data_IF_791769008194
#
_entry.id   IF_791769008194
#
_cell.length_a   1.000
_cell.length_b   1.000
_cell.length_c   1.000
_cell.angle_alpha   90.00
_cell.angle_beta   90.00
_cell.angle_gamma   90.00
#
_symmetry.space_group_name_H-M   'P 1'
#
loop_
_entity.id
_entity.type
_entity.pdbx_description
1 polymer ?
#
# COMPACT_ATOMS: atom_id res chain seq x y z
N UNK A 1 -25.91 -49.73 -26.66
CA UNK A 1 -25.01 -48.60 -26.52
C UNK A 1 -24.78 -47.52 -26.19
N UNK A 2 -23.61 -47.79 -25.31
CA UNK A 2 -23.89 -46.93 -24.14
C UNK A 2 -23.56 -44.88 -24.45
N UNK A 3 -24.68 -44.18 -24.17
CA UNK A 3 -24.37 -42.84 -23.79
C UNK A 3 -23.51 -42.51 -22.30
N UNK A 4 -22.83 -41.57 -22.74
CA UNK A 4 -23.29 -40.51 -22.25
C UNK A 4 -21.41 -39.83 -21.77
N UNK A 5 -21.02 -38.63 -22.65
CA UNK A 5 -20.78 -36.52 -22.34
C UNK A 5 -19.72 -36.87 -21.39
N UNK A 6 -18.89 -36.70 -21.81
CA UNK A 6 -17.42 -36.01 -21.22
C UNK A 6 -18.04 -35.02 -21.04
N UNK A 7 -18.30 -34.14 -19.40
CA UNK A 7 -18.22 -32.73 -19.15
C UNK A 7 -16.74 -32.16 -18.36
N UNK A 8 -15.98 -31.73 -19.29
CA UNK A 8 -14.64 -31.12 -18.89
C UNK A 8 -14.66 -30.19 -17.66
N UNK A 9 -14.92 -30.25 -16.33
CA UNK A 9 -14.59 -29.28 -15.63
C UNK A 9 -13.42 -28.42 -15.25
N UNK A 10 -13.59 -27.14 -16.36
CA UNK A 10 -12.55 -25.95 -16.21
C UNK A 10 -12.75 -24.65 -14.98
N UNK A 11 -11.48 -25.63 -14.17
CA UNK A 11 -11.59 -24.95 -12.67
C UNK A 11 -11.16 -23.59 -12.95
N UNK A 12 -11.67 -22.30 -13.22
CA UNK A 12 -10.74 -21.01 -13.40
C UNK A 12 -10.29 -20.28 -11.89
N UNK A 13 -9.16 -20.71 -11.52
CA UNK A 13 -8.43 -20.06 -10.23
C UNK A 13 -8.35 -18.48 -10.57
N UNK A 14 -9.81 -17.97 -10.00
CA UNK A 14 -9.73 -16.15 -9.41
C UNK A 14 -8.19 -16.25 -8.43
N UNK A 15 -7.14 -16.17 -9.06
CA UNK A 15 -5.98 -15.63 -8.03
C UNK A 15 -6.59 -14.07 -8.05
N UNK A 16 -6.94 -13.86 -6.96
CA UNK A 16 -7.14 -12.66 -6.09
C UNK A 16 -5.68 -11.75 -5.77
N UNK A 17 -5.12 -11.40 -6.93
CA UNK A 17 -4.11 -10.28 -6.48
C UNK A 17 -4.46 -9.18 -5.49
N UNK A 18 -3.85 -9.81 -4.29
CA UNK A 18 -3.54 -9.11 -2.74
C UNK A 18 -2.81 -7.98 -3.33
N UNK A 19 -2.59 -6.57 -3.96
CA UNK A 19 -1.69 -5.85 -3.69
C UNK A 19 -1.55 -5.20 -2.03
N UNK A 20 0.00 -5.64 -2.25
CA UNK A 20 0.22 -5.81 -0.55
C UNK A 20 0.27 -4.13 -0.37
N UNK A 21 -0.47 -3.84 0.61
CA UNK A 21 -0.25 -2.46 0.99
C UNK A 21 1.24 -2.67 1.75
N UNK A 22 1.95 -1.46 1.64
CA UNK A 22 2.95 -1.47 2.25
C UNK A 22 2.28 -1.09 3.85
N UNK A 23 3.17 -2.17 5.18
CA UNK A 23 2.74 -1.55 6.31
C UNK A 23 3.27 -0.07 6.85
N UNK A 24 3.10 0.58 7.81
CA UNK A 24 3.19 1.76 8.51
C UNK A 24 3.77 1.16 9.28
N UNK A 25 5.08 1.86 9.23
CA UNK A 25 6.64 1.69 10.88
C UNK A 25 6.50 2.29 11.91
N UNK A 26 7.30 2.52 13.27
CA UNK A 26 7.09 3.40 13.91
C UNK A 26 7.77 4.62 13.19
N UNK A 27 7.36 6.18 13.68
CA UNK A 27 7.66 7.09 12.39
C UNK A 27 6.96 7.69 11.61
N UNK A 28 6.29 6.20 10.72
CA UNK A 28 5.36 6.47 9.40
C UNK A 28 4.15 7.43 10.12
N UNK A 29 3.19 8.89 9.26
CA UNK A 29 2.53 9.03 9.27
C UNK A 29 0.85 8.09 9.52
N UNK A 30 1.02 7.18 9.09
CA UNK A 30 -0.25 6.04 9.08
C UNK A 30 0.29 5.04 10.02
N UNK A 31 1.31 5.24 10.86
CA UNK A 31 1.74 4.30 12.14
C UNK A 31 0.67 4.14 13.31
N UNK A 32 0.68 5.27 13.75
CA UNK A 32 -0.79 5.49 15.22
C UNK A 32 -2.03 5.56 15.21
N UNK A 33 -1.94 6.09 14.09
CA UNK A 33 -3.56 7.05 13.32
C UNK A 33 -3.40 6.38 12.02
N UNK A 34 -4.26 5.68 11.35
CA UNK A 34 -4.33 5.64 9.70
C UNK A 34 -5.34 6.49 9.63
N UNK A 35 -6.14 7.60 10.20
CA UNK A 35 -6.79 8.65 9.55
C UNK A 35 -6.12 10.11 9.88
N UNK A 36 -4.96 10.07 9.20
CA UNK A 36 -4.43 11.46 8.91
C UNK A 36 -5.06 11.70 7.68
N UNK A 37 -5.42 12.74 7.43
CA UNK A 37 -6.35 13.72 6.47
C UNK A 37 -5.23 14.87 6.24
N UNK A 38 -4.93 15.20 4.68
CA UNK A 38 -4.62 16.25 3.91
C UNK A 38 -5.57 17.00 3.95
N UNK A 39 -6.68 17.83 4.20
CA UNK A 39 -7.35 18.86 4.00
C UNK A 39 -6.98 19.83 2.92
N UNK A 40 -6.10 20.30 3.01
CA UNK A 40 -5.44 21.48 2.15
C UNK A 40 -4.71 20.86 1.02
N UNK A 41 -4.35 19.81 0.92
CA UNK A 41 -3.63 18.80 -0.40
C UNK A 41 -4.86 18.19 -1.39
N UNK A 42 -4.43 18.91 -2.45
CA UNK A 42 -5.29 18.32 -4.12
C UNK A 42 -5.47 16.53 -3.42
N UNK A 43 -6.70 16.37 -3.99
CA UNK A 43 -6.71 14.77 -4.05
C UNK A 43 -5.89 14.05 -5.25
N UNK A 44 -5.39 13.44 -4.86
CA UNK A 44 -4.01 12.69 -6.56
C UNK A 44 -3.12 13.41 -6.23
N UNK A 45 -2.70 13.99 -5.28
CA UNK A 45 -1.01 14.66 -5.30
C UNK A 45 -0.50 13.32 -4.52
N UNK A 46 0.58 13.32 -4.52
CA UNK A 46 1.78 12.46 -3.88
C UNK A 46 2.89 13.78 -2.48
N UNK A 47 2.84 12.98 -1.70
CA UNK A 47 3.89 14.04 -0.92
C UNK A 47 5.16 13.28 0.07
N UNK A 48 5.92 13.52 0.24
CA UNK A 48 7.08 12.66 0.91
C UNK A 48 7.03 13.09 2.49
N UNK A 49 7.02 12.05 3.25
CA UNK A 49 7.48 12.21 4.52
C UNK A 49 8.79 11.12 4.71
N UNK A 50 9.87 12.57 5.42
CA UNK A 50 11.06 11.66 5.52
C UNK A 50 11.48 11.26 7.30
N UNK A 51 11.68 10.59 8.02
CA UNK A 51 12.53 10.50 9.63
C UNK A 51 13.21 9.26 9.73
N UNK A 52 13.68 9.25 10.62
CA UNK A 52 14.57 8.44 11.12
C UNK A 52 13.99 7.20 12.11
N UNK A 53 14.65 6.26 11.59
CA UNK A 53 13.95 5.00 12.16
C UNK A 53 14.46 4.16 13.67
N UNK A 54 15.37 5.52 14.31
CA UNK A 54 16.05 5.10 15.43
C UNK A 54 17.53 4.48 15.10
N UNK A 55 17.39 3.42 14.25
CA UNK A 55 18.06 2.38 13.67
C UNK A 55 20.08 2.85 13.23
N UNK A 56 19.73 4.21 13.11
CA UNK A 56 20.62 4.91 11.78
C UNK A 56 20.17 4.92 10.84
N UNK A 57 19.26 4.62 10.64
CA UNK A 57 18.43 4.45 9.04
C UNK A 57 17.24 5.27 8.70
N UNK A 58 17.29 6.38 7.53
CA UNK A 58 16.30 7.22 7.05
C UNK A 58 15.48 6.36 5.64
N UNK A 59 14.54 6.36 6.52
CA UNK A 59 13.69 5.99 5.95
C UNK A 59 12.27 7.27 5.27
N UNK A 60 12.42 7.02 3.97
CA UNK A 60 11.50 8.17 2.83
C UNK A 60 10.69 7.28 2.48
N UNK A 61 9.31 7.81 2.72
CA UNK A 61 8.01 7.45 2.22
C UNK A 61 6.96 8.34 1.54
N UNK A 62 6.35 7.84 0.12
CA UNK A 62 6.19 8.93 -0.60
C UNK A 62 4.34 8.12 -0.40
N UNK A 63 3.96 9.07 -0.24
CA UNK A 63 2.21 9.40 0.59
C UNK A 63 1.65 9.36 -0.95
N UNK A 64 0.10 9.19 -1.12
CA UNK A 64 -0.76 9.59 -2.04
C UNK A 64 -2.35 10.33 -1.42
N UNK A 65 -2.36 11.63 -1.32
CA UNK A 65 -3.92 11.51 -1.43
C UNK A 65 -5.09 11.23 -2.03
N UNK A 66 -5.93 10.42 -1.15
CA UNK A 66 -7.13 10.02 -2.04
C UNK A 66 -7.63 11.24 -2.35
N UNK A 67 -9.35 10.67 -2.75
CA UNK A 67 -10.20 11.48 -3.00
C UNK A 67 -11.15 12.16 -1.76
N UNK A 68 -11.30 11.10 -0.57
CA UNK A 68 -11.34 11.42 0.50
C UNK A 68 -10.68 12.06 1.35
N UNK A 69 -9.46 12.35 0.80
CA UNK A 69 -8.18 13.24 1.99
C UNK A 69 -7.36 12.74 2.84
N UNK A 70 -8.08 10.78 2.70
CA UNK A 70 -7.27 10.08 3.65
C UNK A 70 -5.51 10.01 2.65
N UNK A 71 -4.74 9.65 3.47
CA UNK A 71 -3.19 9.39 2.78
C UNK A 71 -3.09 8.04 2.98
N UNK A 72 -2.73 7.47 1.50
CA UNK A 72 -2.15 6.40 1.40
C UNK A 72 -0.26 6.46 1.24
N UNK A 73 0.04 5.33 2.12
CA UNK A 73 1.75 5.20 1.68
C UNK A 73 1.45 3.82 0.39
N UNK A 74 2.30 4.75 -0.32
CA UNK A 74 2.50 3.89 -2.07
C UNK A 74 3.71 2.87 -1.87
N UNK A 75 4.89 4.25 -1.64
CA UNK A 75 6.24 3.32 -1.03
C UNK A 75 7.12 3.85 -0.07
N UNK A 76 8.03 3.29 -0.11
CA UNK A 76 8.84 2.96 1.23
C UNK A 76 10.08 2.52 0.98
N UNK A 77 11.14 3.71 0.47
CA UNK A 77 12.47 3.70 0.68
C UNK A 77 13.62 3.72 1.83
N UNK A 78 14.24 2.99 2.28
CA UNK A 78 15.41 3.04 3.32
C UNK A 78 16.47 3.42 3.15
N UNK A 79 17.48 4.08 2.93
CA UNK A 79 18.45 4.61 3.00
C UNK A 79 19.71 4.41 4.17
N UNK A 80 21.03 4.02 4.73
CA UNK A 80 21.98 4.11 5.77
C UNK A 80 22.06 5.97 5.70
N UNK A 81 22.15 6.19 6.81
CA UNK A 81 22.56 7.95 6.82
C UNK A 81 23.84 7.36 6.51
N UNK A 82 24.32 8.38 5.78
CA UNK A 82 25.90 7.88 5.63
C UNK A 82 26.77 9.08 6.48
#
# INVERSE_FOLDING_TARGET
MKTIISAALISIAAGSAAFAAVQPIPGSITYDNANVQLEKAPAGSTFFHTFSNGDGRDVREIYKVNADKSVTLVNRTVSNAS
#
